data_IF_453422696923
#
_entry.id   IF_453422696923
#
_cell.length_a   1.000
_cell.length_b   1.000
_cell.length_c   1.000
_cell.angle_alpha   90.00
_cell.angle_beta   90.00
_cell.angle_gamma   90.00
#
_symmetry.space_group_name_H-M   'P 1'
#
loop_
_entity.id
_entity.type
_entity.pdbx_description
1 polymer ?
#
# COMPACT_ATOMS: atom_id res chain seq x y z
N UNK A 1 -10.86 9.92 -13.19
CA UNK A 1 -10.05 9.40 -13.45
C UNK A 1 -8.92 9.44 -12.27
N UNK A 2 -8.33 7.87 -12.34
CA UNK A 2 -7.32 8.01 -11.39
C UNK A 2 -6.01 9.04 -12.44
N UNK A 3 -5.20 10.06 -11.85
CA UNK A 3 -3.90 10.74 -13.05
C UNK A 3 -2.96 9.78 -12.55
N UNK A 4 -3.16 8.85 -12.82
CA UNK A 4 -2.00 7.44 -12.93
C UNK A 4 -1.53 7.77 -14.49
N UNK A 5 0.33 7.17 -14.33
CA UNK A 5 0.55 6.43 -15.73
C UNK A 5 -0.37 4.96 -16.11
N UNK A 6 -1.30 5.37 -16.52
CA UNK A 6 -2.12 4.68 -17.25
C UNK A 6 -3.04 3.94 -16.30
N UNK A 7 -3.89 4.32 -15.28
CA UNK A 7 -4.87 3.94 -14.65
C UNK A 7 -4.98 2.76 -14.45
N UNK A 8 -3.49 2.01 -14.30
CA UNK A 8 -3.45 0.50 -13.83
C UNK A 8 -3.79 0.07 -12.24
N UNK A 9 -4.87 -0.77 -12.65
CA UNK A 9 -4.78 -1.24 -11.35
C UNK A 9 -3.75 -2.69 -10.87
N UNK A 10 -2.77 -2.87 -10.49
CA UNK A 10 -1.67 -3.65 -9.92
C UNK A 10 -2.72 -4.61 -8.77
N UNK A 11 -2.72 -3.90 -7.45
CA UNK A 11 -3.54 -4.64 -6.74
C UNK A 11 -4.50 -4.48 -6.02
N UNK A 12 -5.31 -5.39 -5.77
CA UNK A 12 -7.12 -4.95 -4.98
C UNK A 12 -7.13 -5.70 -3.55
N UNK A 13 -7.72 -5.00 -2.80
CA UNK A 13 -7.62 -5.51 -1.29
C UNK A 13 -9.57 -5.37 -1.16
N UNK A 14 -10.29 -6.28 -0.57
CA UNK A 14 -11.73 -5.76 -0.33
C UNK A 14 -11.79 -5.66 0.85
N UNK A 15 -12.31 -4.49 1.58
CA UNK A 15 -12.04 -3.93 3.05
C UNK A 15 -13.47 -4.65 3.18
N UNK A 16 -13.30 -5.05 4.87
CA UNK A 16 -14.95 -5.76 5.56
C UNK A 16 -15.77 -4.27 5.43
N UNK A 17 -16.10 -3.02 5.39
CA UNK A 17 -16.87 -2.42 4.85
C UNK A 17 -17.04 -2.28 3.20
N UNK A 18 -17.12 -3.07 2.42
CA UNK A 18 -17.34 -3.05 0.90
C UNK A 18 -16.89 -2.23 0.01
N UNK A 19 -15.63 -1.32 0.27
CA UNK A 19 -14.81 -0.15 -0.22
C UNK A 19 -13.83 -1.52 -0.66
N UNK A 20 -13.20 -1.02 -1.78
CA UNK A 20 -11.75 -1.50 -2.15
C UNK A 20 -10.75 -0.90 -1.94
N UNK A 21 -9.36 -0.96 -1.43
CA UNK A 21 -7.91 -0.74 -1.93
C UNK A 21 -7.16 -1.18 -2.85
N UNK A 22 -6.93 -0.14 -3.56
CA UNK A 22 -5.57 -0.52 -5.00
C UNK A 22 -4.31 0.22 -4.59
N UNK A 23 -3.70 -0.82 -5.22
CA UNK A 23 -2.44 -0.22 -5.81
C UNK A 23 -2.45 -0.02 -7.10
N UNK A 24 -2.35 0.97 -7.46
CA UNK A 24 -2.26 1.78 -8.73
C UNK A 24 -0.91 1.17 -9.86
N UNK A 25 0.69 0.87 -8.97
CA UNK A 25 1.47 0.43 -10.11
C UNK A 25 2.28 1.78 -10.49
N UNK A 26 2.17 1.60 -11.34
CA UNK A 26 2.78 3.08 -12.49
C UNK A 26 1.86 4.59 -12.16
N UNK A 27 0.93 4.35 -11.38
CA UNK A 27 0.36 5.23 -10.56
C UNK A 27 0.88 6.25 -10.15
N UNK A 28 1.68 5.25 -9.42
CA UNK A 28 2.23 5.93 -8.12
C UNK A 28 1.62 6.69 -6.87
N UNK A 29 0.18 5.93 -6.41
CA UNK A 29 -0.47 5.95 -5.62
C UNK A 29 -1.46 5.07 -4.86
N UNK A 30 -1.89 4.82 -3.88
CA UNK A 30 -3.34 4.12 -3.39
C UNK A 30 -4.39 4.89 -2.90
N UNK A 31 -5.48 4.16 -3.76
CA UNK A 31 -6.74 4.68 -3.46
C UNK A 31 -7.78 4.03 -2.81
N UNK A 32 -8.37 4.43 -2.55
CA UNK A 32 -9.60 3.58 -1.77
C UNK A 32 -10.66 3.71 -2.20
N UNK A 33 -11.54 3.64 -3.01
CA UNK A 33 -12.72 3.39 -3.83
C UNK A 33 -14.02 2.54 -3.19
N UNK A 34 -15.24 2.83 -2.84
CA UNK A 34 -16.56 2.45 -2.81
C UNK A 34 -16.89 2.10 -3.95
N UNK A 35 -18.00 0.61 -3.64
CA UNK A 35 -18.24 -0.26 -4.36
C UNK A 35 -19.34 0.53 -6.07
N UNK A 36 -19.74 2.11 -5.86
CA UNK A 36 -20.10 2.87 -7.02
C UNK A 36 -18.88 3.46 -7.69
N UNK A 37 -18.05 3.33 -7.19
CA UNK A 37 -16.34 3.88 -7.75
C UNK A 37 -15.47 5.25 -7.45
N UNK A 38 -16.12 5.67 -6.61
CA UNK A 38 -16.08 6.75 -6.09
C UNK A 38 -14.61 6.73 -4.86
N UNK A 39 -13.40 7.67 -5.33
CA UNK A 39 -12.52 7.64 -4.18
C UNK A 39 -13.09 8.43 -2.92
N UNK A 40 -12.56 7.95 -2.02
CA UNK A 40 -13.07 8.31 -0.66
C UNK A 40 -11.72 8.36 0.17
N UNK A 41 -10.76 8.05 -0.34
CA UNK A 41 -9.53 8.52 0.25
C UNK A 41 -8.44 8.00 -0.86
N UNK A 42 -7.01 8.51 -0.46
CA UNK A 42 -5.89 8.55 -1.78
C UNK A 42 -4.92 8.68 -1.00
N UNK A 43 -3.81 8.46 -1.40
CA UNK A 43 -2.50 8.50 -1.03
C UNK A 43 -1.59 8.26 -2.28
N UNK A 44 -1.04 10.05 -2.33
CA UNK A 44 -0.26 9.92 -3.84
C UNK A 44 1.04 9.72 -3.69
N UNK A 45 1.96 10.13 -5.25
CA UNK A 45 3.31 10.20 -5.58
C UNK A 45 3.73 11.21 -4.13
N UNK A 46 3.56 12.13 -3.89
CA UNK A 46 4.74 12.97 -2.72
C UNK A 46 3.84 13.50 -1.76
N UNK A 47 2.82 12.72 -0.82
CA UNK A 47 1.76 13.07 -0.04
C UNK A 47 3.18 12.42 1.56
N UNK A 48 4.10 11.19 1.21
CA UNK A 48 4.72 11.62 2.48
C UNK A 48 5.74 12.76 2.41
N UNK A 49 6.14 12.78 3.47
CA UNK A 49 7.44 13.68 4.01
C UNK A 49 8.62 12.83 3.57
N UNK A 50 9.67 13.58 2.16
CA UNK A 50 10.80 12.67 2.28
C UNK A 50 10.55 11.79 1.37
N UNK A 51 9.44 10.96 1.23
CA UNK A 51 9.61 9.51 0.30
C UNK A 51 8.41 10.02 -0.73
N UNK A 52 8.97 9.49 -2.06
CA UNK A 52 8.28 9.73 -3.59
C UNK A 52 7.83 7.93 -3.57
N UNK A 53 6.63 7.82 -4.02
CA UNK A 53 5.85 6.61 -4.05
C UNK A 53 6.57 6.39 -5.61
N UNK A 54 6.62 5.33 -6.31
CA UNK A 54 6.96 4.78 -7.74
C UNK A 54 5.97 3.98 -7.40
N UNK A 55 6.36 2.53 -8.16
CA UNK A 55 5.52 1.65 -8.36
C UNK A 55 4.84 0.95 -6.97
N UNK A 56 3.83 1.59 -7.23
CA UNK A 56 2.95 0.81 -6.05
C UNK A 56 2.66 -0.58 -5.93
N UNK A 57 2.59 -1.81 -5.74
CA UNK A 57 2.65 -2.92 -6.07
C UNK A 57 1.63 -3.61 -5.03
N UNK A 58 2.02 -4.12 -3.83
CA UNK A 58 1.42 -4.96 -3.10
C UNK A 58 0.85 -4.39 -1.85
N UNK A 59 -0.35 -4.72 -1.09
CA UNK A 59 -0.76 -3.72 0.12
C UNK A 59 -1.29 -4.85 0.95
N UNK A 60 -1.15 -4.42 2.30
CA UNK A 60 -1.92 -5.37 3.38
C UNK A 60 -2.24 -4.52 4.48
N UNK A 61 -3.63 -4.38 4.53
CA UNK A 61 -4.19 -3.82 5.91
C UNK A 61 -3.34 -4.41 6.89
N UNK A 62 -3.30 -4.27 8.11
CA UNK A 62 -2.45 -3.96 9.24
C UNK A 62 -3.96 -4.33 10.49
N UNK A 63 -3.67 -4.86 11.47
CA UNK A 63 -4.44 -4.58 12.98
C UNK A 63 -4.34 -2.74 13.20
N UNK A 64 -5.42 -2.37 13.07
CA UNK A 64 -5.43 -1.20 14.02
C UNK A 64 -5.73 -0.13 12.45
N UNK A 65 -5.81 -0.48 10.91
CA UNK A 65 -6.45 -0.05 10.12
C UNK A 65 -5.04 0.98 8.83
N UNK A 66 -3.89 0.45 9.65
CA UNK A 66 -2.96 1.19 8.94
C UNK A 66 -2.37 0.34 7.74
N UNK A 67 -1.61 0.90 6.73
CA UNK A 67 -1.46 -0.08 5.36
C UNK A 67 -0.30 -0.33 5.37
N UNK A 68 0.52 -1.84 5.01
CA UNK A 68 2.02 -1.75 4.68
C UNK A 68 1.82 -1.60 2.53
N UNK A 69 2.72 -0.77 2.53
CA UNK A 69 2.46 -0.59 1.15
C UNK A 69 3.82 -1.30 0.29
N UNK A 70 4.46 -1.68 -0.69
CA UNK A 70 5.54 -2.17 -1.12
C UNK A 70 5.51 -0.97 -2.42
N UNK A 71 6.71 -0.29 -2.13
CA UNK A 71 7.16 0.78 -3.11
C UNK A 71 8.47 0.70 -4.00
N UNK A 72 7.80 -0.55 -4.93
CA UNK A 72 9.10 -0.90 -6.23
C UNK A 72 9.75 -0.11 -6.99
N UNK A 73 10.37 -0.45 -7.13
CA UNK A 73 11.30 0.82 -8.03
C UNK A 73 11.53 1.99 -7.27
N UNK A 74 11.42 2.61 -6.72
CA UNK A 74 11.77 3.88 -5.73
C UNK A 74 13.09 4.09 -5.77
N UNK A 75 14.15 3.36 -6.34
CA UNK A 75 15.36 3.38 -5.81
C UNK A 75 15.97 3.70 -4.54
N UNK A 76 17.74 3.87 -4.50
CA UNK A 76 18.27 3.58 -3.27
C UNK A 76 17.94 4.51 -2.39
N UNK A 77 17.37 6.00 -2.82
CA UNK A 77 16.70 7.13 -1.39
C UNK A 77 15.36 6.80 -1.01
N UNK A 78 14.92 5.61 -1.71
CA UNK A 78 13.72 5.43 -1.18
C UNK A 78 13.18 4.12 -0.24
N UNK A 79 12.73 4.36 0.89
CA UNK A 79 11.79 2.96 1.66
C UNK A 79 10.92 2.07 0.60
N UNK A 80 11.88 0.54 0.58
CA UNK A 80 11.03 -0.70 -0.12
C UNK A 80 9.83 -0.59 0.16
N UNK A 81 9.54 -0.56 1.78
CA UNK A 81 8.57 -1.27 2.34
C UNK A 81 8.25 0.12 3.26
N UNK A 82 6.62 0.84 3.27
CA UNK A 82 6.31 1.84 4.13
C UNK A 82 4.94 1.49 4.94
N UNK A 83 5.27 1.63 6.05
CA UNK A 83 3.44 1.64 6.84
C UNK A 83 3.35 2.80 7.02
N UNK A 84 1.93 3.03 7.11
CA UNK A 84 1.44 4.59 6.55
C UNK A 84 -0.20 4.49 7.67
N UNK A 85 -0.27 5.52 8.39
CA UNK A 85 -1.64 5.75 9.21
C UNK A 85 -2.51 6.37 7.75
N UNK A 86 -3.50 6.62 8.23
CA UNK A 86 -4.87 6.82 7.17
C UNK A 86 -4.86 8.88 6.84
N UNK A 87 -4.18 8.91 8.20
CA UNK A 87 -3.60 10.53 8.13
C UNK A 87 -2.35 10.76 7.20
N UNK A 88 -2.11 10.00 6.40
CA UNK A 88 -0.76 9.87 6.03
C UNK A 88 0.34 10.00 6.81
N UNK A 89 0.66 9.58 8.18
CA UNK A 89 1.78 9.45 8.21
C UNK A 89 2.75 8.07 8.17
N UNK A 90 3.91 8.22 8.28
CA UNK A 90 4.78 7.39 8.54
C UNK A 90 4.95 6.38 9.82
N UNK A 91 4.41 5.80 9.80
CA UNK A 91 4.88 4.54 11.22
C UNK A 91 6.39 3.97 11.10
N UNK A 92 6.42 3.13 10.16
CA UNK A 92 7.29 2.43 10.13
C UNK A 92 8.08 2.27 8.53
N UNK A 93 9.23 2.25 8.21
CA UNK A 93 9.80 1.90 6.70
C UNK A 93 10.59 0.70 6.58
N UNK A 94 11.11 0.16 5.83
CA UNK A 94 12.09 -0.76 5.52
C UNK A 94 12.66 -0.34 4.43
N UNK A 95 14.17 0.17 4.06
CA UNK A 95 15.42 0.37 3.27
C UNK A 95 16.50 -0.38 3.63
N UNK A 96 16.45 -1.70 2.95
CA UNK A 96 17.79 -2.15 2.37
C UNK A 96 18.29 -2.65 0.78
N UNK A 97 18.25 -1.26 0.21
CA UNK A 97 18.60 -1.37 -1.25
C UNK A 97 19.85 -3.02 -1.87
N UNK A 98 21.00 -2.05 -0.82
CA UNK A 98 22.25 -3.21 -1.06
C UNK A 98 21.42 -4.66 -1.56
N UNK A 99 21.19 -5.03 -0.34
CA UNK A 99 20.46 -6.88 -0.23
C UNK A 99 19.55 -6.96 -1.09
N UNK A 100 18.51 -6.45 -0.99
CA UNK A 100 17.11 -6.33 -1.85
C UNK A 100 16.52 -5.65 -3.48
N UNK A 101 17.69 -4.87 -3.89
CA UNK A 101 17.44 -4.10 -5.20
C UNK A 101 16.56 -3.26 -5.05
N UNK A 102 15.73 -3.27 -6.06
CA UNK A 102 14.70 -1.93 -6.66
C UNK A 102 13.23 -3.07 -6.33
N UNK A 103 13.44 -3.97 -6.59
CA UNK A 103 12.44 -5.03 -7.18
C UNK A 103 11.62 -5.86 -5.90
N UNK A 104 11.64 -5.10 -4.47
CA UNK A 104 10.37 -5.65 -3.46
C UNK A 104 9.02 -5.88 -3.86
N UNK A 105 8.35 -6.47 -4.86
CA UNK A 105 7.34 -6.49 -5.02
C UNK A 105 5.92 -6.76 -4.34
N UNK A 106 6.38 -7.67 -3.23
CA UNK A 106 5.58 -8.16 -2.57
C UNK A 106 6.31 -8.68 -1.05
N UNK A 107 5.43 -8.59 -0.10
CA UNK A 107 6.00 -8.55 1.53
C UNK A 107 4.29 -8.50 2.16
N UNK A 108 4.78 -9.38 3.42
CA UNK A 108 3.67 -9.93 4.32
C UNK A 108 4.46 -9.49 5.95
N UNK A 109 3.50 -9.04 6.50
CA UNK A 109 3.88 -8.87 7.98
C UNK A 109 2.76 -10.35 8.50
N UNK A 110 3.93 -11.08 9.01
CA UNK A 110 2.98 -12.12 9.58
C UNK A 110 2.69 -12.02 11.14
N UNK A 111 3.11 -11.02 11.86
CA UNK A 111 2.65 -10.83 13.43
C UNK A 111 3.57 -9.51 14.07
N UNK A 112 2.08 -8.75 14.59
CA UNK A 112 2.33 -7.80 15.22
C UNK A 112 2.49 -7.75 16.53
N UNK A 113 3.51 -7.35 17.45
CA UNK A 113 3.62 -7.65 18.85
C UNK A 113 3.36 -9.23 18.91
N UNK A 114 3.93 -9.86 18.43
CA UNK A 114 4.23 -11.29 19.01
C UNK A 114 2.54 -12.00 18.41
N UNK A 115 1.43 -11.28 18.50
CA UNK A 115 0.30 -11.65 17.56
C UNK A 115 0.34 -12.35 16.03
N UNK A 116 -0.27 -12.74 15.52
CA UNK A 116 0.06 -12.99 14.02
C UNK A 116 -1.19 -12.29 13.20
N UNK A 117 -1.04 -11.74 12.29
CA UNK A 117 -1.59 -11.08 11.60
C UNK A 117 -2.27 -12.00 10.87
N UNK A 118 -3.75 -11.95 11.32
CA UNK A 118 -4.52 -13.21 10.41
C UNK A 118 -5.25 -11.91 9.26
N UNK A 119 -5.45 -13.25 7.83
CA UNK A 119 -6.07 -12.33 7.33
C UNK A 119 -7.79 -12.60 7.86
N UNK A 120 -8.42 -11.42 7.73
CA UNK A 120 -9.93 -11.79 7.65
C UNK A 120 -10.37 -13.05 7.08
N UNK A 121 -10.91 -13.89 7.59
CA UNK A 121 -11.67 -15.32 7.20
C UNK A 121 -12.37 -14.72 5.72
N UNK A 122 -12.79 -15.52 4.79
CA UNK A 122 -13.62 -15.25 4.18
C UNK A 122 -14.90 -14.96 4.55
N UNK A 123 -16.10 -13.73 4.17
CA UNK A 123 -17.10 -13.35 4.57
C UNK A 123 -17.64 -14.91 4.22
N UNK A 124 -18.14 -15.50 5.72
CA UNK A 124 -19.41 -16.35 5.18
C UNK A 124 -20.51 -16.24 4.74
N UNK A 125 -20.08 -16.71 3.72
CA UNK A 125 -21.61 -17.00 2.39
C UNK A 125 -22.50 -16.70 2.65
#
# INVERSE_FOLDING_TARGET
GVDAFGNQVFSAYRLPGGNTLIGTGNGHSVLEVTPAGQVVWSLHQNDLPGIQLAWVTSLQVLPGGNLLINNCHAGPANPQLIEVSREKQVVWSFRDFERFGDSLTNSVILQVNGKPVVSDPPASK
#
